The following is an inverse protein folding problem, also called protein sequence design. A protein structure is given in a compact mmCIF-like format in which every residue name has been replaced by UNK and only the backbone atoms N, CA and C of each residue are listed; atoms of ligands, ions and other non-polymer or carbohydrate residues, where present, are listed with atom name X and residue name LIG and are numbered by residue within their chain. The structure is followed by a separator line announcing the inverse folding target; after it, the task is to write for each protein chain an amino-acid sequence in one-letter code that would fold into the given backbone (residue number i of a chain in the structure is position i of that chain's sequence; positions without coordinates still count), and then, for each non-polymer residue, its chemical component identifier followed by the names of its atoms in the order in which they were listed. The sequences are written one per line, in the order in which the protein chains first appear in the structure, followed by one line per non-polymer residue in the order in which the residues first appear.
data_IF_151151220065
#
_entry.id   IF_151151220065
#
_cell.length_a   1.000
_cell.length_b   1.000
_cell.length_c   1.000
_cell.angle_alpha   90.00
_cell.angle_beta   90.00
_cell.angle_gamma   90.00
#
_symmetry.space_group_name_H-M   'P 1'
#
loop_
_entity.id
_entity.type
_entity.pdbx_description
1 polymer ?
#
# COMPACT_ATOMS: atom_id res chain seq x y z
N UNK A 1 -7.96 -5.32 5.46
CA UNK A 1 -8.13 -3.83 5.50
C UNK A 1 -9.59 -3.55 4.46
N UNK A 2 -9.30 -3.55 3.04
CA UNK A 2 -10.10 -2.66 1.90
C UNK A 2 -11.61 -3.03 2.19
N UNK A 3 -11.93 -4.41 2.63
CA UNK A 3 -13.49 -4.82 2.68
C UNK A 3 -13.63 -4.24 3.72
N UNK A 4 -13.61 -3.31 4.61
CA UNK A 4 -13.52 -2.07 5.63
C UNK A 4 -13.77 -1.23 5.42
N UNK A 5 -13.34 -0.58 3.79
CA UNK A 5 -12.80 0.53 3.99
C UNK A 5 -14.36 1.11 3.76
N UNK A 6 -14.07 2.64 5.15
CA UNK A 6 -15.36 3.54 5.02
C UNK A 6 -15.67 4.22 3.55
N UNK A 7 -15.38 4.44 2.76
CA UNK A 7 -15.62 5.24 1.31
C UNK A 7 -14.50 5.13 0.49
N UNK A 8 -14.83 4.37 -0.97
CA UNK A 8 -13.66 4.09 -1.92
C UNK A 8 -13.73 5.13 -2.47
N UNK A 9 -14.45 6.53 -2.73
CA UNK A 9 -14.17 7.34 -3.52
C UNK A 9 -12.77 8.35 -2.76
N UNK A 10 -13.12 8.01 -1.20
CA UNK A 10 -12.11 9.14 -0.73
C UNK A 10 -10.90 8.23 -0.56
N UNK A 11 -10.79 6.74 -0.57
CA UNK A 11 -9.73 5.92 -0.04
C UNK A 11 -9.64 5.27 -1.33
N UNK A 12 -9.10 5.25 -2.71
CA UNK A 12 -9.38 4.72 -4.07
C UNK A 12 -8.27 3.08 -3.68
N UNK A 13 -7.31 3.20 -2.77
CA UNK A 13 -6.52 2.16 -2.33
C UNK A 13 -6.50 1.55 -1.21
N UNK A 14 -5.83 0.44 -1.02
CA UNK A 14 -5.55 0.05 0.36
C UNK A 14 -3.92 -0.83 0.20
N UNK A 15 -3.37 -0.62 1.05
CA UNK A 15 -1.95 -0.76 0.37
C UNK A 15 -1.19 -1.65 1.63
N UNK A 16 -0.66 -2.46 1.43
CA UNK A 16 0.15 -3.18 2.75
C UNK A 16 1.70 -3.49 2.08
N UNK A 17 2.74 -3.14 2.39
CA UNK A 17 4.19 -3.18 1.98
C UNK A 17 5.16 -3.33 3.58
N UNK A 18 6.15 -4.19 2.96
CA UNK A 18 7.06 -4.31 4.51
C UNK A 18 8.70 -3.52 4.60
N UNK A 19 8.93 -2.98 2.80
CA UNK A 19 9.86 -1.99 2.52
C UNK A 19 9.44 -0.60 2.97
N UNK A 20 11.10 0.46 2.48
CA UNK A 20 10.81 1.83 1.78
C UNK A 20 10.06 1.43 1.10
N UNK A 21 9.26 2.98 1.81
CA UNK A 21 7.88 3.80 0.46
C UNK A 21 8.08 5.02 1.25
N UNK A 22 7.53 6.01 -0.07
CA UNK A 22 7.24 7.63 -0.05
C UNK A 22 5.94 7.60 -0.49
N UNK A 23 5.09 9.05 -0.20
CA UNK A 23 3.84 9.21 -0.44
C UNK A 23 4.42 10.49 -1.45
N UNK A 24 3.88 11.08 -2.50
CA UNK A 24 4.03 12.71 -3.22
C UNK A 24 3.46 13.49 -2.61
N UNK A 25 2.26 12.89 -1.52
CA UNK A 25 1.59 13.56 -0.79
C UNK A 25 1.46 13.01 1.06
N UNK A 26 2.42 13.67 1.75
CA UNK A 26 2.71 12.83 3.37
C UNK A 26 1.43 12.87 4.53
N UNK A 27 0.13 13.61 3.39
CA UNK A 27 -0.71 13.46 4.39
C UNK A 27 -2.17 13.15 3.80
N UNK A 28 -2.06 12.46 2.47
CA UNK A 28 -3.20 11.89 1.81
C UNK A 28 -3.11 10.45 2.17
N UNK A 29 -3.41 9.82 3.71
CA UNK A 29 -3.17 8.29 3.59
C UNK A 29 -3.94 8.27 4.86
N UNK A 30 -4.37 7.45 5.45
CA UNK A 30 -5.47 7.21 6.48
C UNK A 30 -4.78 6.14 7.32
N UNK A 31 -5.35 5.37 8.35
CA UNK A 31 -5.46 3.65 8.75
C UNK A 31 -4.59 3.43 8.74
N UNK A 32 -2.72 3.93 8.84
CA UNK A 32 -1.98 3.30 8.78
C UNK A 32 -1.86 2.11 10.30
N UNK A 33 -1.53 0.91 10.12
CA UNK A 33 -1.53 -0.26 10.70
C UNK A 33 -0.42 -1.25 10.53
N UNK A 34 0.49 -1.32 11.74
CA UNK A 34 1.26 -2.30 11.36
C UNK A 34 1.02 -3.63 11.65
N UNK A 35 0.99 -4.63 10.59
CA UNK A 35 0.66 -5.87 10.67
C UNK A 35 1.62 -7.13 10.58
N UNK A 36 1.87 -7.48 11.70
CA UNK A 36 3.06 -8.91 11.59
C UNK A 36 2.75 -9.80 11.18
N UNK A 37 3.30 -10.55 9.95
CA UNK A 37 3.55 -11.28 9.55
C UNK A 37 4.29 -12.74 10.17
N UNK A 38 3.92 -13.86 10.79
CA UNK A 38 4.83 -15.21 11.36
C UNK A 38 4.31 -16.45 10.09
N UNK A 39 5.21 -16.72 9.67
CA UNK A 39 5.09 -18.18 9.01
C UNK A 39 5.79 -18.75 9.20
N UNK A 40 5.89 -20.13 10.08
CA UNK A 40 6.84 -20.70 10.87
C UNK A 40 7.62 -20.24 11.76
N UNK A 41 8.56 -20.58 12.14
CA UNK A 41 9.84 -20.18 13.13
C UNK A 41 10.76 -19.44 12.21
N UNK A 42 10.97 -18.97 11.28
CA UNK A 42 11.94 -18.52 9.94
C UNK A 42 11.60 -17.21 9.18
N UNK A 43 10.53 -16.79 9.41
CA UNK A 43 9.95 -15.58 8.44
C UNK A 43 9.11 -15.06 9.53
N UNK A 44 9.52 -13.57 9.77
CA UNK A 44 9.07 -12.65 10.64
C UNK A 44 8.96 -11.80 10.03
N UNK A 45 8.40 -10.94 9.64
CA UNK A 45 7.56 -9.71 8.45
C UNK A 45 6.83 -8.92 9.45
N UNK A 46 7.27 -7.18 9.44
CA UNK A 46 6.27 -5.80 9.58
C UNK A 46 5.70 -5.80 8.47
N UNK A 47 4.37 -5.51 8.06
CA UNK A 47 4.06 -5.02 7.18
C UNK A 47 3.45 -3.52 7.55
N UNK A 48 3.54 -2.44 7.22
CA UNK A 48 2.90 -0.92 7.24
C UNK A 48 1.59 -1.21 6.17
N UNK A 49 0.40 -1.58 6.74
CA UNK A 49 -1.31 -1.41 5.99
C UNK A 49 -1.37 -0.24 5.99
N UNK A 50 -1.98 0.17 4.94
CA UNK A 50 -2.84 1.74 4.89
C UNK A 50 -3.54 2.03 3.86
N UNK A 51 -4.56 3.19 4.04
CA UNK A 51 -5.48 3.75 2.69
C UNK A 51 -4.38 4.50 2.58
N UNK A 52 -4.53 4.57 0.92
CA UNK A 52 -4.13 6.14 0.26
C UNK A 52 -5.46 6.71 -0.14
N UNK A 53 -5.33 8.13 0.19
CA UNK A 53 -6.58 8.78 -0.56
C UNK A 53 -5.74 9.23 -2.26
N UNK A 54 -7.16 9.57 -2.45
CA UNK A 54 -7.24 10.11 -4.16
C UNK A 54 -6.29 11.26 -4.17
N UNK A 55 -5.73 11.27 -5.69
CA UNK A 55 -4.89 12.80 -6.46
C UNK A 55 -3.54 12.36 -5.41
N UNK A 56 -2.91 11.15 -5.00
CA UNK A 56 -1.89 10.76 -4.95
C UNK A 56 -1.04 10.04 -5.05
N UNK A 57 0.19 9.99 -4.81
CA UNK A 57 0.92 8.36 -5.53
C UNK A 57 1.90 7.94 -4.68
N UNK A 58 1.96 6.36 -4.55
CA UNK A 58 2.59 5.98 -3.39
C UNK A 58 4.27 5.61 -4.25
N UNK A 59 5.09 5.47 -3.74
CA UNK A 59 6.44 5.05 -4.91
C UNK A 59 7.25 4.27 -3.59
N UNK A 60 7.62 3.26 -4.72
CA UNK A 60 8.54 1.89 -3.70
C UNK A 60 9.82 2.08 -3.84
N UNK A 61 10.29 1.73 -2.88
CA UNK A 61 11.91 2.09 -3.28
C UNK A 61 12.11 0.56 -3.24
N UNK A 62 12.50 0.39 -4.32
CA UNK A 62 12.92 -1.06 -4.88
C UNK A 62 14.45 -1.33 -4.56
N UNK A 63 13.43 -2.75 -3.61
CA UNK A 63 14.44 -3.40 -2.91
C UNK A 63 14.47 -5.16 -2.67
N UNK A 64 12.84 -5.11 -3.41
CA UNK A 64 12.81 -7.03 -2.91
C UNK A 64 11.69 -8.04 -3.45
N UNK A 65 11.13 -7.15 -4.85
CA UNK A 65 10.18 -7.93 -5.51
C UNK A 65 8.54 -8.15 -4.68
N UNK A 66 7.68 -8.66 -5.78
CA UNK A 66 6.46 -8.65 -5.68
C UNK A 66 5.82 -9.27 -4.16
N UNK A 67 6.61 -10.02 -3.57
CA UNK A 67 6.25 -10.96 -2.87
C UNK A 67 5.84 -9.50 -1.33
N UNK A 68 6.55 -8.68 -1.47
CA UNK A 68 6.67 -7.49 -0.32
C UNK A 68 5.18 -6.50 -0.06
N UNK A 69 4.45 -6.47 -1.21
CA UNK A 69 3.52 -5.62 -1.83
C UNK A 69 2.17 -6.82 -1.79
N UNK A 70 1.33 -5.79 -1.57
CA UNK A 70 -0.21 -6.14 -1.72
C UNK A 70 -0.58 -4.46 -1.72
N UNK A 71 -1.84 -4.81 -3.03
CA UNK A 71 -2.85 -3.51 -3.55
C UNK A 71 -4.09 -4.18 -3.19
N UNK A 72 -4.88 -3.79 -2.85
CA UNK A 72 -6.16 -3.74 -3.36
C UNK A 72 -6.46 -2.42 -3.65
N UNK A 73 -7.16 -1.55 -5.13
CA UNK A 73 -7.42 -0.74 -5.32
C UNK A 73 -8.88 -0.54 -6.68
N UNK A 74 -9.68 0.69 -6.24
CA UNK A 74 -10.38 0.70 -7.27
C UNK A 74 -9.98 1.78 -8.69
N UNK A 75 -10.66 1.23 -9.38
CA UNK A 75 -10.35 1.88 -11.00
C UNK A 75 -10.08 3.66 -11.04
N UNK A 76 -9.86 3.56 -10.74
CA UNK A 76 -9.24 5.47 -10.50
C UNK A 76 -7.22 5.48 -10.27
N UNK A 77 -7.19 3.82 -10.17
CA UNK A 77 -5.56 3.79 -9.65
C UNK A 77 -5.24 2.72 -11.11
N UNK A 78 -3.92 3.37 -10.85
CA UNK A 78 -3.02 2.64 -11.64
C UNK A 78 -1.68 1.99 -11.38
N UNK A 79 -1.52 1.03 -11.17
CA UNK A 79 -0.33 0.49 -11.19
C UNK A 79 0.96 0.16 -12.06
N UNK A 80 1.93 0.83 -11.63
CA UNK A 80 3.58 0.73 -12.82
C UNK A 80 3.91 -0.75 -12.28
N UNK A 81 4.17 -1.88 -13.24
CA UNK A 81 4.20 -3.01 -12.98
C UNK A 81 6.13 -3.27 -12.55
N UNK A 82 6.35 -1.94 -13.44
CA UNK A 82 8.16 -1.79 -13.32
C UNK A 82 8.32 -1.61 -12.22
N UNK A 83 7.93 -0.18 -11.33
CA UNK A 83 8.58 0.32 -10.80
C UNK A 83 7.66 0.06 -9.09
N UNK A 84 6.49 -0.63 -9.36
CA UNK A 84 6.03 -0.94 -8.18
C UNK A 84 4.85 -0.19 -7.76
N UNK A 85 4.83 1.35 -8.13
CA UNK A 85 4.52 2.12 -7.66
C UNK A 85 2.66 2.35 -8.14
N UNK A 86 2.23 3.20 -7.00
CA UNK A 86 0.45 2.80 -7.23
C UNK A 86 0.01 4.22 -7.66
N UNK A 87 -0.21 5.18 -8.49
CA UNK A 87 -1.21 6.25 -8.34
C UNK A 87 -2.71 6.31 -8.60
N UNK A 88 -3.00 7.29 -7.85
CA UNK A 88 -4.82 7.25 -7.59
C UNK A 88 -5.16 8.86 -8.06
N UNK A 89 -5.98 8.75 -8.75
CA UNK A 89 -6.32 10.22 -9.14
C UNK A 89 -7.91 10.31 -8.61
#
# INVERSE_FOLDING_TARGET
MWNRNPDYEKYPAAICYNKGYNFQHENKWSGRVRAELKLGEFLHTDYDCMYMEGGNQFYTHHEGGYINLAYMYHGRCNHDRRTGDLTCN
#
